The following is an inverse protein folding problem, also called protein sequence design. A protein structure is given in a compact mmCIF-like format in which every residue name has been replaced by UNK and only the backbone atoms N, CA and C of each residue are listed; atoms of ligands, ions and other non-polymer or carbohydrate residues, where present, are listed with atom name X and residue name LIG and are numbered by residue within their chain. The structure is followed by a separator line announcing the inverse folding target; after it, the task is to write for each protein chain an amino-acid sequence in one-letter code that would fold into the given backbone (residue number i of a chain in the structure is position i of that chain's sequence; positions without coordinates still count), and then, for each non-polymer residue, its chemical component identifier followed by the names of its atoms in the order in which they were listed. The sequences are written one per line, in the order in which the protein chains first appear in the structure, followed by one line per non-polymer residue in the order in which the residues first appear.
data_IF_309587821596
#
_entry.id   IF_309587821596
#
_cell.length_a   1.000
_cell.length_b   1.000
_cell.length_c   1.000
_cell.angle_alpha   90.00
_cell.angle_beta   90.00
_cell.angle_gamma   90.00
#
_symmetry.space_group_name_H-M   'P 1'
#
loop_
_entity.id
_entity.type
_entity.pdbx_description
1 polymer ?
#
# COMPACT_ATOMS: atom_id res chain seq x y z
N UNK A 1 -82.51 44.38 -21.16
CA UNK A 1 -82.96 45.51 -20.67
C UNK A 1 -81.65 46.54 -20.13
N UNK A 2 -81.97 47.64 -21.05
CA UNK A 2 -81.97 48.96 -20.98
C UNK A 2 -80.92 50.05 -19.85
N UNK A 3 -80.89 50.88 -20.06
CA UNK A 3 -80.33 51.59 -21.10
C UNK A 3 -79.11 52.75 -20.73
N UNK A 4 -78.28 53.79 -21.15
CA UNK A 4 -78.22 55.09 -21.26
C UNK A 4 -78.22 55.64 -20.02
N UNK A 5 -77.23 57.02 -19.98
CA UNK A 5 -76.67 58.17 -20.66
C UNK A 5 -75.88 59.17 -19.75
N UNK A 6 -74.66 59.60 -20.36
CA UNK A 6 -74.68 61.51 -20.24
C UNK A 6 -73.35 61.32 -19.56
N UNK A 7 -72.43 61.92 -20.55
CA UNK A 7 -72.73 63.75 -21.32
C UNK A 7 -71.61 64.50 -20.34
N UNK A 8 -70.10 64.37 -20.68
CA UNK A 8 -69.40 65.72 -21.58
C UNK A 8 -69.01 66.72 -20.74
N UNK A 9 -68.48 68.07 -20.86
CA UNK A 9 -67.65 68.16 -22.16
C UNK A 9 -66.23 68.41 -21.92
N UNK A 10 -65.36 68.45 -22.94
CA UNK A 10 -64.26 68.61 -23.88
C UNK A 10 -64.07 70.12 -23.16
N UNK A 11 -62.50 70.52 -22.95
CA UNK A 11 -61.78 71.86 -23.15
C UNK A 11 -61.04 71.40 -24.20
N UNK A 12 -60.69 72.39 -25.51
CA UNK A 12 -60.18 72.45 -26.47
C UNK A 12 -58.68 73.18 -25.97
N UNK A 13 -57.85 72.90 -26.70
CA UNK A 13 -56.63 73.85 -26.93
C UNK A 13 -55.65 73.47 -28.30
N UNK A 14 -56.27 74.36 -29.43
CA UNK A 14 -56.06 74.27 -30.38
C UNK A 14 -54.24 75.01 -30.55
N UNK A 15 -53.17 74.24 -30.67
CA UNK A 15 -52.27 74.61 -31.80
C UNK A 15 -52.02 75.04 -33.30
N UNK A 16 -51.63 75.96 -33.63
CA UNK A 16 -51.65 75.99 -35.33
C UNK A 16 -50.53 75.57 -35.67
N UNK A 17 -50.84 74.80 -37.12
CA UNK A 17 -49.74 74.13 -37.77
C UNK A 17 -48.55 75.42 -38.55
N UNK A 18 -47.43 74.96 -38.84
CA UNK A 18 -46.50 75.23 -39.51
C UNK A 18 -45.61 74.10 -40.27
N UNK A 19 -46.08 74.64 -42.12
CA UNK A 19 -45.71 73.60 -42.81
C UNK A 19 -44.06 73.58 -42.86
N UNK A 20 -43.46 72.38 -42.89
CA UNK A 20 -42.05 71.77 -43.46
C UNK A 20 -42.35 70.88 -44.34
N UNK A 21 -42.69 71.12 -45.51
CA UNK A 21 -42.40 70.03 -46.29
C UNK A 21 -40.85 69.63 -46.45
N UNK A 22 -40.51 68.16 -45.81
CA UNK A 22 -38.70 67.73 -45.89
C UNK A 22 -39.06 67.10 -47.00
N UNK A 23 -38.44 66.67 -48.09
CA UNK A 23 -38.65 66.00 -49.42
C UNK A 23 -38.31 64.59 -48.68
N UNK A 24 -38.85 63.06 -49.31
CA UNK A 24 -37.93 61.83 -48.91
C UNK A 24 -37.17 61.85 -49.34
N UNK A 25 -36.13 62.49 -50.08
CA UNK A 25 -34.70 62.03 -50.41
C UNK A 25 -33.45 62.53 -49.27
N UNK A 26 -34.40 63.64 -48.21
CA UNK A 26 -33.52 64.24 -47.36
C UNK A 26 -33.59 63.37 -46.46
N UNK A 27 -34.81 62.89 -45.98
CA UNK A 27 -35.09 61.89 -44.95
C UNK A 27 -33.86 60.60 -44.68
N UNK A 28 -33.66 60.16 -46.58
CA UNK A 28 -33.00 58.88 -46.43
C UNK A 28 -31.18 59.54 -46.61
N UNK A 29 -30.66 60.60 -47.10
CA UNK A 29 -29.88 61.06 -46.44
C UNK A 29 -29.22 60.96 -45.19
N UNK A 30 -30.19 61.51 -44.43
CA UNK A 30 -29.83 61.69 -42.65
C UNK A 30 -29.91 60.25 -42.24
N UNK A 31 -30.87 59.37 -42.23
CA UNK A 31 -31.41 58.07 -42.01
C UNK A 31 -29.93 57.21 -42.35
N UNK A 32 -29.25 57.21 -43.20
CA UNK A 32 -28.37 56.31 -44.20
C UNK A 32 -26.63 56.98 -42.93
N UNK A 33 -26.67 58.57 -42.94
CA UNK A 33 -25.58 59.09 -42.26
C UNK A 33 -25.16 58.82 -40.45
N UNK A 34 -26.74 58.54 -39.85
CA UNK A 34 -26.76 58.10 -38.62
C UNK A 34 -26.49 56.37 -38.53
N UNK A 35 -27.15 55.51 -39.22
CA UNK A 35 -26.18 54.26 -39.20
C UNK A 35 -25.00 53.80 -39.23
N UNK A 36 -24.62 54.58 -40.27
CA UNK A 36 -22.95 54.43 -40.05
C UNK A 36 -22.10 54.58 -38.74
N UNK A 37 -22.75 55.86 -38.37
CA UNK A 37 -21.74 56.16 -37.43
C UNK A 37 -22.63 55.36 -35.32
N UNK A 38 -23.78 54.76 -35.58
CA UNK A 38 -24.11 53.58 -34.54
C UNK A 38 -23.49 52.43 -34.23
N UNK A 39 -23.49 51.90 -36.41
CA UNK A 39 -22.29 50.65 -36.38
C UNK A 39 -21.42 50.64 -36.03
N UNK A 40 -20.52 51.91 -36.11
CA UNK A 40 -18.72 52.57 -35.72
C UNK A 40 -19.14 51.99 -33.90
N UNK A 41 -19.65 52.30 -33.38
CA UNK A 41 -19.69 52.75 -32.01
C UNK A 41 -20.55 51.35 -31.65
N UNK A 42 -20.79 50.62 -32.10
CA UNK A 42 -21.33 49.36 -31.47
C UNK A 42 -20.42 48.37 -31.44
N UNK A 43 -19.19 48.48 -32.76
CA UNK A 43 -18.42 47.40 -33.38
C UNK A 43 -16.96 47.78 -32.25
N UNK A 44 -16.88 48.58 -31.63
CA UNK A 44 -15.85 49.34 -30.80
C UNK A 44 -16.42 48.61 -29.10
N UNK A 45 -17.34 48.36 -28.75
CA UNK A 45 -18.07 47.83 -27.70
C UNK A 45 -18.28 46.20 -27.43
N UNK A 46 -18.38 45.56 -28.55
CA UNK A 46 -17.84 44.58 -28.75
C UNK A 46 -17.14 44.03 -28.86
N UNK A 47 -15.63 44.48 -29.19
CA UNK A 47 -14.05 43.92 -29.22
C UNK A 47 -13.82 44.58 -27.70
N UNK A 48 -13.91 45.29 -26.97
CA UNK A 48 -14.06 45.25 -25.69
C UNK A 48 -14.37 44.27 -24.97
N UNK A 49 -15.61 44.13 -24.75
CA UNK A 49 -16.29 43.05 -23.91
C UNK A 49 -15.74 41.33 -24.16
N UNK A 50 -15.05 41.03 -25.55
CA UNK A 50 -14.90 39.54 -25.80
C UNK A 50 -13.76 39.70 -25.33
N UNK A 51 -12.45 40.60 -24.93
CA UNK A 51 -11.55 39.92 -24.20
C UNK A 51 -11.78 39.94 -22.70
N UNK A 52 -11.79 40.56 -22.32
CA UNK A 52 -12.48 40.42 -20.93
C UNK A 52 -13.23 39.30 -20.10
N UNK A 53 -14.52 38.80 -20.87
CA UNK A 53 -14.98 37.78 -20.47
C UNK A 53 -13.99 36.34 -20.57
N UNK A 54 -13.59 35.84 -21.49
CA UNK A 54 -12.71 34.92 -21.30
C UNK A 54 -11.70 35.20 -19.99
N UNK A 55 -11.39 35.96 -19.98
CA UNK A 55 -10.11 36.07 -18.57
C UNK A 55 -10.66 36.02 -17.28
N UNK A 56 -12.12 36.38 -16.90
CA UNK A 56 -12.52 36.02 -16.08
C UNK A 56 -13.12 34.36 -15.37
N UNK A 57 -13.18 33.62 -17.07
CA UNK A 57 -13.41 32.27 -17.22
C UNK A 57 -12.20 31.30 -16.70
N UNK A 58 -11.31 32.03 -17.25
CA UNK A 58 -9.83 30.93 -17.15
C UNK A 58 -9.60 31.32 -16.03
N UNK A 59 -9.49 32.21 -14.90
CA UNK A 59 -9.14 32.59 -13.82
C UNK A 59 -9.92 31.73 -12.51
N UNK A 60 -10.82 31.24 -12.90
CA UNK A 60 -11.46 30.39 -12.39
C UNK A 60 -11.63 29.18 -12.06
N UNK A 61 -11.30 28.10 -12.83
CA UNK A 61 -10.93 26.94 -13.23
C UNK A 61 -9.30 26.52 -12.45
N UNK A 62 -8.39 27.24 -11.95
CA UNK A 62 -6.96 27.17 -11.83
C UNK A 62 -6.67 27.49 -10.30
N UNK A 63 -8.09 26.89 -9.42
CA UNK A 63 -7.59 27.13 -7.51
C UNK A 63 -8.59 25.66 -7.70
N UNK A 64 -8.70 24.81 -8.45
CA UNK A 64 -8.72 23.56 -7.79
C UNK A 64 -8.15 23.05 -7.01
N UNK A 65 -8.02 23.23 -5.36
CA UNK A 65 -7.57 23.03 -4.23
C UNK A 65 -6.48 22.13 -4.32
N UNK A 66 -5.16 21.82 -4.58
CA UNK A 66 -3.85 20.72 -4.04
C UNK A 66 -4.54 20.49 -2.69
N UNK A 67 -6.44 19.86 -2.61
CA UNK A 67 -6.49 19.62 -1.44
C UNK A 67 -5.77 18.37 -0.65
N UNK A 68 -5.11 19.00 0.51
CA UNK A 68 -4.42 18.36 1.23
C UNK A 68 -4.05 17.32 1.49
N UNK A 69 -2.91 16.71 0.78
CA UNK A 69 -2.90 15.28 1.10
C UNK A 69 -3.08 14.20 2.65
N UNK A 70 -3.80 13.78 2.98
CA UNK A 70 -3.60 12.63 4.08
C UNK A 70 -2.76 12.26 4.59
N UNK A 71 -2.23 12.78 5.89
CA UNK A 71 -0.86 12.34 6.34
C UNK A 71 -1.18 10.58 6.84
N UNK A 72 -0.59 9.84 6.43
CA UNK A 72 -0.64 8.28 6.93
C UNK A 72 0.52 7.86 7.32
N UNK A 73 0.72 7.08 8.44
CA UNK A 73 2.04 6.53 8.80
C UNK A 73 1.68 4.89 8.71
N UNK A 74 2.99 4.14 8.08
CA UNK A 74 2.66 2.44 8.72
C UNK A 74 3.93 2.06 9.31
N UNK A 75 3.49 0.97 9.53
CA UNK A 75 4.73 0.50 10.51
C UNK A 75 5.68 -0.16 9.49
N UNK A 76 5.37 -0.90 8.45
CA UNK A 76 6.33 -1.45 7.76
C UNK A 76 6.44 -1.22 5.94
N UNK A 77 6.99 -1.44 5.41
CA UNK A 77 7.30 -0.98 4.07
C UNK A 77 6.64 -1.90 3.03
N UNK A 78 6.03 -2.99 3.12
CA UNK A 78 4.82 -3.11 1.90
C UNK A 78 3.71 -3.10 2.96
N UNK A 79 3.28 -2.82 3.79
CA UNK A 79 1.88 -1.56 4.39
C UNK A 79 1.86 -0.79 3.50
N UNK A 80 3.34 0.04 2.34
CA UNK A 80 2.98 0.94 2.24
C UNK A 80 2.70 1.21 0.30
N UNK A 81 2.98 0.01 0.05
CA UNK A 81 3.05 -0.35 -0.89
C UNK A 81 0.99 -0.57 -1.35
N UNK A 82 0.74 -1.27 0.10
CA UNK A 82 -1.18 -1.50 -0.47
C UNK A 82 -1.46 0.01 0.16
N UNK A 83 -0.91 0.61 0.88
CA UNK A 83 -1.76 2.35 0.91
C UNK A 83 -1.40 2.89 0.52
N UNK A 84 -0.59 3.24 -0.59
CA UNK A 84 -0.56 3.98 -2.06
C UNK A 84 -0.89 3.23 -3.29
N UNK A 85 -1.08 1.95 -3.03
CA UNK A 85 -2.17 1.45 -4.61
C UNK A 85 -3.12 2.08 -3.79
N UNK A 86 -4.20 1.95 -2.80
CA UNK A 86 -5.38 2.21 -2.51
C UNK A 86 -5.66 3.83 -2.67
N UNK A 87 -5.21 4.32 -1.82
CA UNK A 87 -5.11 5.96 -1.33
C UNK A 87 -4.97 6.85 -2.37
N UNK A 88 -3.91 6.34 -3.44
CA UNK A 88 -3.30 6.96 -4.73
C UNK A 88 -3.15 8.92 -3.92
N UNK A 89 -3.55 9.63 -5.00
CA UNK A 89 -3.04 10.51 -4.99
C UNK A 89 -3.27 11.69 -3.45
N UNK A 90 -4.40 11.02 -2.73
CA UNK A 90 -5.02 11.54 -1.64
C UNK A 90 -3.98 11.60 -0.36
N UNK A 91 -2.85 10.17 -0.11
CA UNK A 91 -2.77 10.40 0.49
C UNK A 91 -0.89 10.46 0.78
N UNK A 92 -0.39 11.26 1.83
CA UNK A 92 0.80 11.01 1.92
C UNK A 92 1.55 9.94 2.52
N UNK A 93 2.21 9.17 2.50
CA UNK A 93 2.10 7.90 3.28
C UNK A 93 4.22 8.60 4.18
N UNK A 94 4.51 7.84 5.16
CA UNK A 94 5.55 7.54 6.12
C UNK A 94 5.52 6.59 6.77
N UNK A 95 7.01 6.14 6.53
CA UNK A 95 6.69 4.41 7.37
C UNK A 95 7.92 4.83 8.25
N UNK A 96 7.89 3.74 9.34
CA UNK A 96 8.30 3.64 10.61
C UNK A 96 10.02 2.97 10.23
N UNK A 97 9.45 1.45 9.95
CA UNK A 97 10.58 0.78 10.31
C UNK A 97 11.20 0.86 8.74
N UNK A 98 12.23 1.98 8.21
CA UNK A 98 12.69 1.85 7.18
C UNK A 98 13.27 0.95 6.90
N UNK A 99 13.98 0.92 5.31
CA UNK A 99 14.81 -0.06 4.51
C UNK A 99 16.20 -0.39 5.17
N UNK A 100 16.45 -1.65 5.40
CA UNK A 100 17.49 -2.64 6.46
C UNK A 100 17.16 -1.88 7.95
N UNK A 101 16.49 -1.66 8.12
CA UNK A 101 16.23 -1.85 10.01
C UNK A 101 14.98 -3.08 10.15
N UNK A 102 15.76 -3.73 11.14
CA UNK A 102 14.76 -5.02 11.84
C UNK A 102 13.77 -4.15 12.90
N UNK A 103 12.68 -4.71 12.25
CA UNK A 103 11.10 -4.66 13.20
C UNK A 103 11.48 -5.11 14.77
N UNK A 104 11.72 -6.51 14.78
CA UNK A 104 12.09 -7.02 16.27
C UNK A 104 12.43 -6.17 17.16
N UNK A 105 13.94 -5.44 16.76
CA UNK A 105 14.61 -4.60 17.62
C UNK A 105 14.62 -3.00 17.06
N UNK A 106 13.58 -2.99 16.70
CA UNK A 106 13.00 -1.68 16.31
C UNK A 106 12.70 -0.22 17.31
N UNK A 107 13.19 0.68 17.01
CA UNK A 107 13.13 2.05 17.91
C UNK A 107 12.52 3.16 17.46
N UNK A 108 11.57 3.66 17.21
CA UNK A 108 11.42 4.71 16.24
C UNK A 108 12.13 5.88 16.62
N UNK A 109 12.66 6.63 16.01
CA UNK A 109 13.91 8.00 16.66
C UNK A 109 12.44 9.14 16.22
N UNK A 110 13.42 10.16 17.50
CA UNK A 110 12.41 11.21 18.01
C UNK A 110 11.88 11.74 17.08
N UNK A 111 12.52 12.03 15.64
CA UNK A 111 12.03 12.78 14.34
C UNK A 111 11.22 12.58 13.78
N UNK A 112 11.10 10.55 13.74
CA UNK A 112 10.09 10.15 13.09
C UNK A 112 8.53 10.40 14.18
N UNK A 113 8.49 11.06 15.17
CA UNK A 113 7.90 10.89 15.87
C UNK A 113 7.05 12.08 16.38
N UNK A 114 7.98 13.16 15.97
CA UNK A 114 7.47 14.93 15.21
C UNK A 114 6.53 14.69 14.35
N UNK A 115 7.04 13.91 13.42
CA UNK A 115 5.84 13.87 12.00
C UNK A 115 5.14 13.27 11.63
N UNK A 116 4.74 12.40 12.93
CA UNK A 116 3.71 11.11 13.66
C UNK A 116 2.95 11.93 13.95
N UNK A 117 3.24 12.82 14.84
CA UNK A 117 1.80 14.01 15.67
C UNK A 117 0.75 14.61 14.79
N UNK A 118 1.69 14.53 13.37
CA UNK A 118 0.81 15.18 11.72
C UNK A 118 -0.20 13.84 11.60
N UNK A 119 -0.02 12.97 11.56
CA UNK A 119 -0.72 11.56 10.89
C UNK A 119 -2.00 11.43 11.40
N UNK A 120 -2.95 11.50 10.66
CA UNK A 120 -4.52 11.21 10.73
C UNK A 120 -4.44 9.56 11.02
N UNK A 121 -3.77 8.58 10.66
CA UNK A 121 -4.02 7.37 10.54
C UNK A 121 -2.33 6.51 10.40
N UNK A 122 -2.18 5.68 11.77
CA UNK A 122 -1.60 4.56 11.91
C UNK A 122 -1.90 3.20 11.33
N UNK A 123 -0.93 2.90 10.60
CA UNK A 123 -1.62 1.22 10.26
C UNK A 123 -0.37 0.17 10.99
N UNK A 124 -0.88 -0.53 11.74
CA UNK A 124 0.00 -1.39 12.29
C UNK A 124 -0.43 -2.59 11.59
N UNK A 125 1.24 -3.27 11.84
CA UNK A 125 0.95 -4.41 10.91
C UNK A 125 1.17 -5.92 12.08
N UNK A 126 0.92 -5.51 13.20
CA UNK A 126 1.47 -6.48 14.41
C UNK A 126 2.89 -7.73 14.47
N UNK A 127 3.79 -6.12 14.11
CA UNK A 127 5.17 -6.84 13.96
C UNK A 127 5.93 -6.68 15.11
N UNK A 128 6.82 -7.16 15.94
CA UNK A 128 7.11 -7.52 17.67
C UNK A 128 7.00 -6.09 18.14
N UNK A 129 8.07 -4.84 17.51
CA UNK A 129 7.91 -3.34 18.51
C UNK A 129 7.06 -2.68 18.37
N UNK A 130 5.59 -3.09 17.86
CA UNK A 130 4.32 -2.25 17.70
C UNK A 130 3.48 -2.69 19.17
N UNK A 131 4.06 -3.84 19.85
CA UNK A 131 3.60 -3.93 21.20
C UNK A 131 4.39 -3.29 22.44
N UNK A 132 5.45 -2.95 22.13
CA UNK A 132 5.59 -2.01 23.25
C UNK A 132 5.73 -1.24 23.00
N UNK A 133 5.66 -0.32 21.36
CA UNK A 133 5.48 1.25 20.73
C UNK A 133 3.93 2.01 20.79
N UNK A 134 3.34 0.82 20.09
CA UNK A 134 2.14 1.28 19.89
C UNK A 134 1.23 2.24 21.05
N UNK A 135 1.28 2.14 22.45
CA UNK A 135 0.91 2.86 23.94
C UNK A 135 1.58 4.26 23.50
N UNK A 136 3.03 4.18 22.94
CA UNK A 136 3.87 5.63 23.13
C UNK A 136 3.41 6.13 21.89
N UNK A 137 3.01 5.82 20.79
CA UNK A 137 2.87 6.23 19.36
C UNK A 137 1.10 6.70 19.77
N UNK A 138 0.24 6.37 20.48
CA UNK A 138 -0.87 6.32 20.87
C UNK A 138 -1.09 8.01 21.47
N UNK A 139 -0.32 7.94 22.55
CA UNK A 139 -0.03 9.02 23.22
C UNK A 139 0.32 10.22 22.85
N UNK A 140 1.50 10.12 21.60
CA UNK A 140 2.25 11.21 21.28
C UNK A 140 1.32 11.82 20.05
N UNK A 141 0.04 11.26 19.79
CA UNK A 141 -1.10 11.42 18.81
C UNK A 141 -2.20 11.22 19.14
N UNK A 142 -3.22 11.91 19.96
CA UNK A 142 -4.56 10.86 20.63
C UNK A 142 -5.86 10.76 19.70
N UNK A 143 -5.27 11.72 18.51
CA UNK A 143 -6.15 11.87 17.42
C UNK A 143 -6.22 11.13 15.94
N UNK A 144 -5.06 10.50 16.46
CA UNK A 144 -4.76 9.59 15.01
C UNK A 144 -5.37 8.26 15.22
N UNK A 145 -5.87 7.57 14.18
CA UNK A 145 -6.78 6.50 14.07
C UNK A 145 -5.82 4.86 14.02
N UNK A 146 -5.74 4.46 14.88
CA UNK A 146 -4.83 3.43 14.72
C UNK A 146 -5.56 1.93 14.12
N UNK A 147 -5.20 1.38 13.36
CA UNK A 147 -5.64 0.24 12.54
C UNK A 147 -4.73 -0.61 12.34
N UNK A 148 -4.62 -1.56 13.02
CA UNK A 148 -4.62 -2.70 12.79
C UNK A 148 -5.13 -3.77 11.62
N UNK A 149 -3.88 -3.82 10.18
CA UNK A 149 -4.33 -4.33 9.30
C UNK A 149 -3.99 -5.28 9.20
N UNK A 150 -3.60 -6.61 10.15
CA UNK A 150 -4.39 -7.82 10.14
C UNK A 150 -4.83 -8.46 11.24
N UNK A 151 -6.02 -7.28 11.54
CA UNK A 151 -7.32 -7.88 12.27
C UNK A 151 -8.17 -8.86 11.15
N UNK A 152 -8.34 -9.91 11.71
CA UNK A 152 -9.18 -10.88 11.46
C UNK A 152 -8.30 -12.17 10.79
N UNK A 153 -7.29 -12.30 10.99
CA UNK A 153 -6.33 -13.20 10.66
C UNK A 153 -6.07 -13.98 12.07
N UNK A 154 -6.14 -14.90 11.89
CA UNK A 154 -5.32 -16.12 12.97
C UNK A 154 -4.26 -16.13 12.93
N UNK A 155 -3.22 -15.89 13.87
CA UNK A 155 -2.20 -15.85 13.65
C UNK A 155 -1.58 -17.18 14.41
N UNK A 156 -0.77 -18.15 13.33
CA UNK A 156 0.17 -18.89 13.44
C UNK A 156 1.23 -18.78 14.53
N UNK A 157 1.60 -20.25 15.23
CA UNK A 157 2.97 -19.90 15.78
C UNK A 157 4.22 -20.09 14.72
N UNK A 158 5.29 -18.99 15.26
CA UNK A 158 6.67 -18.81 14.35
C UNK A 158 7.17 -20.61 14.02
N UNK A 159 7.46 -20.75 12.80
CA UNK A 159 8.68 -22.32 13.40
C UNK A 159 9.86 -21.65 13.63
N UNK A 160 9.64 -21.90 14.59
CA UNK A 160 10.86 -22.28 15.80
C UNK A 160 12.29 -22.97 14.91
N UNK A 161 12.77 -22.59 15.24
CA UNK A 161 14.15 -24.49 15.41
C UNK A 161 13.81 -25.24 15.90
N UNK A 162 13.37 -26.06 15.69
CA UNK A 162 12.90 -27.72 15.75
C UNK A 162 13.87 -28.39 15.28
N UNK A 163 14.84 -29.07 15.97
CA UNK A 163 15.49 -30.11 15.25
C UNK A 163 14.77 -31.21 14.11
N UNK A 164 14.77 -30.84 12.68
CA UNK A 164 14.26 -31.99 11.94
C UNK A 164 14.41 -33.49 12.88
N UNK A 165 13.46 -33.96 13.51
CA UNK A 165 13.53 -35.36 13.77
C UNK A 165 14.86 -36.39 12.59
N UNK A 166 16.12 -37.01 12.72
CA UNK A 166 16.88 -37.11 11.85
C UNK A 166 15.69 -38.78 11.99
N UNK A 167 14.87 -38.93 10.76
CA UNK A 167 14.58 -40.05 10.75
C UNK A 167 16.04 -41.14 10.78
N UNK A 168 15.64 -41.90 12.32
CA UNK A 168 16.36 -43.03 12.76
C UNK A 168 17.00 -43.74 11.46
N UNK A 169 17.91 -43.40 11.07
CA UNK A 169 18.98 -44.10 9.82
C UNK A 169 19.22 -45.77 10.72
N UNK A 170 18.85 -46.87 10.62
CA UNK A 170 19.52 -48.13 11.18
C UNK A 170 20.47 -48.43 9.89
N UNK A 171 21.51 -47.72 10.36
CA UNK A 171 22.53 -48.10 9.57
C UNK A 171 23.55 -49.01 10.24
N UNK A 172 23.27 -50.36 10.83
CA UNK A 172 23.73 -51.22 11.16
C UNK A 172 25.33 -51.33 10.68
N UNK A 173 26.16 -50.46 11.29
CA UNK A 173 28.08 -50.74 11.33
C UNK A 173 28.36 -50.21 13.13
N UNK A 174 29.46 -50.90 13.70
CA UNK A 174 30.29 -50.25 14.72
C UNK A 174 31.42 -49.40 14.38
N UNK A 175 31.60 -48.65 15.19
CA UNK A 175 32.68 -48.35 15.96
C UNK A 175 32.50 -46.75 16.12
N UNK A 176 32.79 -46.55 17.59
CA UNK A 176 33.72 -45.60 18.11
C UNK A 176 33.12 -43.72 17.97
N UNK A 177 31.76 -43.43 18.45
CA UNK A 177 32.36 -42.17 19.53
C UNK A 177 30.89 -42.35 20.22
N UNK A 178 30.54 -42.38 21.08
CA UNK A 178 29.36 -42.35 22.20
C UNK A 178 28.88 -40.66 22.59
N UNK A 179 28.58 -40.21 21.69
CA UNK A 179 28.35 -39.00 22.04
C UNK A 179 26.39 -39.59 22.82
N UNK A 180 26.02 -39.59 23.74
CA UNK A 180 24.68 -40.09 23.92
C UNK A 180 24.24 -38.17 24.17
N UNK A 181 23.51 -37.96 23.60
CA UNK A 181 22.53 -36.87 23.50
C UNK A 181 21.34 -37.28 24.64
N UNK A 182 21.82 -36.88 25.93
CA UNK A 182 20.48 -37.05 26.73
C UNK A 182 19.48 -36.28 26.58
N UNK A 183 18.47 -36.58 26.34
CA UNK A 183 17.33 -35.97 25.64
C UNK A 183 16.45 -35.25 26.82
N UNK A 184 16.79 -33.95 26.91
CA UNK A 184 16.36 -33.06 28.00
C UNK A 184 15.30 -32.85 27.24
N UNK A 185 13.64 -33.54 27.81
CA UNK A 185 12.48 -33.27 27.90
C UNK A 185 11.81 -32.23 29.25
N UNK A 186 12.71 -31.01 29.02
CA UNK A 186 12.15 -30.36 29.13
C UNK A 186 11.41 -28.84 28.04
N UNK A 187 10.29 -29.79 27.52
CA UNK A 187 9.08 -29.10 26.80
C UNK A 187 8.66 -28.17 27.81
N UNK A 188 8.99 -27.08 27.89
CA UNK A 188 8.06 -26.20 28.43
C UNK A 188 7.45 -25.41 27.29
N UNK A 189 6.00 -26.20 27.02
CA UNK A 189 5.51 -25.04 26.46
C UNK A 189 5.03 -23.97 26.49
N UNK A 190 6.16 -23.12 25.92
CA UNK A 190 5.44 -21.53 25.92
C UNK A 190 4.59 -21.13 24.46
N UNK A 191 3.56 -20.72 24.85
CA UNK A 191 2.80 -20.32 23.44
C UNK A 191 3.60 -19.67 22.81
N UNK A 192 3.99 -20.79 21.57
CA UNK A 192 5.61 -19.96 21.00
C UNK A 192 5.02 -18.11 20.61
N UNK A 193 5.56 -17.26 19.84
CA UNK A 193 5.68 -16.00 19.68
C UNK A 193 4.77 -16.49 18.12
N UNK A 194 3.76 -15.32 18.24
CA UNK A 194 2.75 -15.32 16.94
C UNK A 194 3.53 -14.79 15.77
N UNK A 195 3.20 -15.98 14.54
CA UNK A 195 3.85 -15.50 13.33
C UNK A 195 3.40 -14.07 12.85
N UNK A 196 4.22 -12.52 12.61
CA UNK A 196 3.58 -11.49 12.02
C UNK A 196 3.59 -11.78 10.82
N UNK A 197 4.09 -12.55 10.07
CA UNK A 197 4.87 -12.29 8.41
C UNK A 197 3.48 -12.62 7.50
N UNK A 198 2.39 -12.11 7.68
CA UNK A 198 1.03 -12.35 7.23
C UNK A 198 1.13 -11.75 5.88
N UNK A 199 2.03 -11.02 5.77
CA UNK A 199 1.85 -10.15 4.46
C UNK A 199 2.09 -11.06 3.03
N UNK A 200 3.31 -11.65 3.83
CA UNK A 200 3.69 -13.01 2.87
C UNK A 200 2.95 -13.76 1.90
N UNK A 201 1.72 -14.15 2.70
CA UNK A 201 1.03 -14.70 1.75
C UNK A 201 -0.25 -13.65 0.53
N UNK A 202 0.22 -13.92 -0.41
CA UNK A 202 -1.43 -13.26 -1.06
C UNK A 202 -2.81 -13.31 -0.32
N UNK A 203 -3.55 -14.60 -0.20
CA UNK A 203 -4.57 -14.73 0.43
C UNK A 203 -4.73 -13.74 1.84
N UNK A 204 -3.59 -13.67 2.71
CA UNK A 204 -3.68 -12.50 4.12
C UNK A 204 -3.24 -11.24 3.45
N UNK A 205 -2.35 -10.73 2.79
CA UNK A 205 -2.08 -9.85 1.83
C UNK A 205 -3.37 -8.58 1.51
N UNK A 206 -4.28 -9.51 0.89
CA UNK A 206 -6.41 -8.90 0.84
C UNK A 206 -6.71 -8.77 1.95
N UNK A 207 -6.29 -9.04 3.38
CA UNK A 207 -7.20 -9.21 4.52
C UNK A 207 -6.66 -7.39 4.79
N UNK A 208 -5.30 -7.46 4.60
CA UNK A 208 -4.33 -6.07 5.16
C UNK A 208 -4.89 -4.71 3.90
N UNK A 209 -5.46 -5.22 3.00
CA UNK A 209 -5.55 -4.60 2.12
C UNK A 209 -7.22 -3.87 1.84
N UNK A 210 -7.99 -4.98 2.62
CA UNK A 210 -9.09 -4.69 2.77
C UNK A 210 -9.72 -3.82 4.19
N UNK A 211 -8.85 -3.86 5.34
CA UNK A 211 -8.55 -2.76 6.08
C UNK A 211 -7.60 -1.93 6.04
N UNK A 212 -7.17 -1.77 5.20
CA UNK A 212 -6.55 -0.10 4.80
C UNK A 212 -7.94 0.08 4.14
N UNK A 213 -8.30 -0.42 3.21
CA UNK A 213 -10.04 0.65 2.31
C UNK A 213 -10.38 0.74 3.09
N UNK A 214 -10.81 0.21 3.89
CA UNK A 214 -12.11 0.54 5.00
C UNK A 214 -11.40 1.72 6.12
N UNK A 215 -10.54 1.98 6.90
CA UNK A 215 -9.83 2.87 7.59
C UNK A 215 -9.77 4.23 6.48
N UNK A 216 -9.59 4.02 4.99
CA UNK A 216 -9.29 5.33 4.22
C UNK A 216 -10.51 5.76 3.75
N UNK A 217 -11.73 4.82 3.72
CA UNK A 217 -12.91 5.52 3.57
C UNK A 217 -13.47 6.19 4.74
N UNK A 218 -13.54 5.62 5.78
CA UNK A 218 -13.91 6.17 7.18
C UNK A 218 -12.92 7.50 7.70
N UNK A 219 -11.95 8.07 7.09
CA UNK A 219 -11.02 9.42 7.62
C UNK A 219 -11.08 9.87 6.24
N UNK A 220 -11.95 10.02 5.23
CA UNK A 220 -11.83 10.78 3.85
C UNK A 220 -13.31 10.30 3.19
N UNK A 221 -14.51 9.66 3.85
CA UNK A 221 -15.58 9.63 3.16
C UNK A 221 -16.07 9.86 1.72
N UNK A 222 -15.96 11.25 1.83
CA UNK A 222 -15.88 11.91 0.33
C UNK A 222 -15.20 11.86 -0.75
N UNK A 223 -14.28 10.80 -0.85
CA UNK A 223 -13.34 9.72 -1.81
C UNK A 223 -13.38 8.42 -1.59
N UNK A 224 -14.78 7.64 -1.08
CA UNK A 224 -14.87 6.46 -1.38
C UNK A 224 -14.62 5.32 -2.20
N UNK A 225 -15.41 6.16 -3.50
CA UNK A 225 -15.16 5.57 -4.85
C UNK A 225 -14.13 5.16 -5.07
N UNK A 226 -13.00 6.70 -4.96
CA UNK A 226 -11.12 6.15 -6.15
C UNK A 226 -10.70 5.44 -5.02
N UNK A 227 -11.12 5.04 -3.52
CA UNK A 227 -10.75 4.15 -3.15
C UNK A 227 -11.19 2.43 -3.09
N UNK A 228 -12.56 2.31 -3.66
CA UNK A 228 -12.93 1.29 -3.70
C UNK A 228 -12.77 0.76 -4.90
N UNK A 229 -12.58 1.49 -6.12
CA UNK A 229 -12.03 1.50 -7.59
C UNK A 229 -10.63 0.59 -7.82
N UNK A 230 -9.88 1.66 -6.90
CA UNK A 230 -7.99 1.72 -6.76
C UNK A 230 -8.11 0.31 -5.82
N UNK A 231 -8.84 -0.38 -4.58
CA UNK A 231 -8.38 -1.82 -4.21
C UNK A 231 -8.68 -2.39 -5.21
N UNK A 232 -10.21 -2.42 -5.76
CA UNK A 232 -9.98 -3.53 -7.02
C UNK A 232 -9.12 -4.37 -7.77
N UNK A 233 -8.29 -2.75 -7.90
CA UNK A 233 -7.16 -2.98 -9.33
C UNK A 233 -6.17 -3.84 -8.50
N UNK A 234 -5.99 -3.18 -6.63
CA UNK A 234 -4.89 -4.24 -6.40
C UNK A 234 -5.12 -5.45 -5.67
N UNK A 235 -6.97 -6.03 -5.71
CA UNK A 235 -7.16 -7.27 -5.14
C UNK A 235 -6.86 -7.86 -6.45
N UNK A 236 -7.28 -7.61 -8.10
CA UNK A 236 -7.06 -8.06 -8.94
C UNK A 236 -5.47 -8.51 -8.98
N UNK A 237 -4.28 -7.44 -8.65
CA UNK A 237 -3.00 -7.85 -9.02
C UNK A 237 -2.96 -8.65 -8.32
N UNK A 238 -3.06 -8.79 -6.70
CA UNK A 238 -2.56 -10.12 -5.58
C UNK A 238 -3.19 -11.12 -6.19
N UNK A 239 -4.54 -11.57 -6.87
CA UNK A 239 -4.98 -12.64 -7.60
C UNK A 239 -4.28 -12.92 -8.72
N UNK A 240 -3.38 -12.26 -9.35
CA UNK A 240 -2.88 -12.09 -10.05
C UNK A 240 -1.34 -12.86 -9.95
N UNK A 241 -0.93 -12.47 -8.84
CA UNK A 241 0.23 -13.37 -7.89
C UNK A 241 0.45 -14.22 -7.23
N UNK A 242 -0.90 -14.39 -6.35
CA UNK A 242 -1.24 -15.48 -6.20
C UNK A 242 -1.15 -16.92 -7.05
N UNK A 243 -1.96 -16.71 -8.42
CA UNK A 243 -1.80 -17.51 -9.38
C UNK A 243 -0.70 -17.83 -10.28
N UNK A 244 0.54 -17.06 -10.16
CA UNK A 244 1.79 -17.17 -11.30
C UNK A 244 2.16 -17.74 -10.37
N UNK A 245 2.76 -18.04 -8.81
CA UNK A 245 2.86 -18.25 -7.43
C UNK A 245 2.42 -19.79 -7.74
N UNK A 246 1.57 -19.86 -7.54
CA UNK A 246 0.46 -21.26 -7.63
C UNK A 246 1.47 -22.42 -9.04
N UNK A 247 0.82 -21.62 -10.14
CA UNK A 247 1.86 -22.11 -11.00
C UNK A 247 3.43 -22.30 -10.84
N UNK A 248 4.22 -21.62 -10.54
CA UNK A 248 5.85 -21.75 -9.88
C UNK A 248 6.37 -22.93 -9.40
N UNK A 249 5.28 -23.36 -8.28
CA UNK A 249 4.97 -24.62 -7.45
C UNK A 249 4.32 -25.62 -7.70
N UNK A 250 3.40 -25.60 -8.93
CA UNK A 250 2.38 -26.46 -9.18
C UNK A 250 2.93 -27.83 -9.42
N UNK A 251 4.24 -27.88 -9.84
CA UNK A 251 5.11 -29.37 -10.14
C UNK A 251 6.26 -29.50 -8.89
N UNK A 252 6.15 -28.91 -7.75
CA UNK A 252 7.20 -29.20 -6.65
C UNK A 252 6.52 -30.07 -5.56
N UNK A 253 7.15 -31.00 -5.23
CA UNK A 253 7.04 -32.39 -4.49
C UNK A 253 6.32 -31.60 -3.10
N UNK A 254 5.56 -32.13 -2.36
CA UNK A 254 4.54 -31.99 -1.20
C UNK A 254 5.49 -31.76 -0.30
N UNK A 255 5.57 -30.38 0.76
CA UNK A 255 6.69 -30.35 1.65
C UNK A 255 7.75 -29.99 1.42
N UNK A 256 8.88 -29.43 0.17
CA UNK A 256 9.38 -29.34 -0.54
C UNK A 256 10.24 -28.44 0.32
N UNK A 257 11.47 -28.42 1.04
CA UNK A 257 11.76 -27.95 2.20
C UNK A 257 12.72 -26.42 1.12
N UNK A 258 13.17 -25.39 1.74
CA UNK A 258 13.94 -24.49 1.97
C UNK A 258 14.39 -24.31 2.88
N UNK A 259 15.58 -23.61 3.25
CA UNK A 259 16.29 -23.03 4.67
C UNK A 259 16.11 -21.40 4.42
N UNK A 260 15.99 -20.96 5.64
CA UNK A 260 15.94 -19.60 5.77
C UNK A 260 16.69 -19.06 6.70
N UNK A 261 17.05 -17.43 7.17
CA UNK A 261 18.06 -17.48 8.26
C UNK A 261 16.65 -17.32 9.07
N UNK A 262 15.93 -16.51 9.13
CA UNK A 262 14.83 -15.83 10.08
C UNK A 262 13.53 -16.60 9.51
N UNK A 263 12.91 -16.87 10.44
CA UNK A 263 11.59 -17.90 9.70
C UNK A 263 10.39 -16.83 9.47
N UNK A 264 10.97 -15.82 8.33
CA UNK A 264 9.65 -14.85 7.90
C UNK A 264 8.86 -15.68 6.93
N UNK A 265 9.18 -16.68 6.40
CA UNK A 265 8.07 -17.02 4.87
C UNK A 265 7.22 -18.16 5.24
N UNK A 266 7.16 -18.11 6.11
CA UNK A 266 6.15 -19.41 7.44
C UNK A 266 4.61 -19.39 6.50
N UNK A 267 3.81 -18.42 6.32
CA UNK A 267 2.53 -17.86 5.86
C UNK A 267 2.59 -18.32 3.79
N UNK A 268 3.68 -17.94 3.30
CA UNK A 268 4.51 -17.90 2.34
C UNK A 268 4.91 -19.92 1.96
N UNK A 269 5.42 -20.50 2.64
CA UNK A 269 5.57 -21.61 2.79
C UNK A 269 4.43 -22.37 2.87
N UNK A 270 3.40 -22.01 3.73
CA UNK A 270 2.34 -23.23 3.58
C UNK A 270 1.14 -22.81 2.63
N UNK A 271 1.04 -21.52 2.07
CA UNK A 271 0.09 -21.33 1.17
C UNK A 271 0.31 -21.55 -0.22
N UNK A 272 1.57 -22.09 -0.54
CA UNK A 272 2.08 -22.76 -1.51
C UNK A 272 2.83 -24.38 -1.30
N UNK A 273 2.41 -24.98 -0.16
CA UNK A 273 2.62 -26.30 0.56
C UNK A 273 4.13 -26.46 0.51
N UNK A 274 5.50 -25.77 1.09
CA UNK A 274 6.74 -26.00 1.07
C UNK A 274 6.92 -26.12 2.67
N UNK A 275 8.47 -26.43 2.91
CA UNK A 275 8.11 -25.97 4.19
C UNK A 275 9.74 -25.43 4.53
N UNK A 276 9.07 -24.21 5.62
CA UNK A 276 10.43 -23.06 5.82
C UNK A 276 11.42 -24.53 6.97
N UNK A 277 12.82 -23.74 6.80
CA UNK A 277 13.76 -24.66 7.69
C UNK A 277 14.47 -23.65 7.99
N UNK A 278 14.27 -23.03 9.61
CA UNK A 278 15.19 -21.57 9.91
C UNK A 278 16.76 -21.69 10.36
N UNK A 279 17.64 -20.78 10.02
CA UNK A 279 18.52 -21.07 10.40
C UNK A 279 19.05 -20.31 11.85
N UNK A 280 18.36 -19.08 12.38
CA UNK A 280 18.37 -18.62 13.33
C UNK A 280 18.09 -19.76 14.74
N UNK A 281 18.38 -19.07 16.26
CA UNK A 281 17.43 -20.20 17.01
C UNK A 281 17.18 -18.64 17.94
N UNK A 282 15.85 -18.25 18.08
CA UNK A 282 15.38 -17.46 18.93
C UNK A 282 15.56 -15.74 18.59
N UNK A 283 16.11 -15.92 16.96
CA UNK A 283 16.60 -14.20 16.41
C UNK A 283 17.94 -13.99 16.28
N UNK A 284 18.82 -15.46 17.14
CA UNK A 284 20.18 -15.45 17.22
C UNK A 284 20.51 -16.23 16.17
N UNK A 285 22.26 -16.18 15.99
CA UNK A 285 23.22 -16.81 15.34
C UNK A 285 22.98 -18.75 15.78
N UNK A 286 23.26 -19.35 15.08
CA UNK A 286 23.43 -21.28 15.39
C UNK A 286 24.40 -21.33 16.55
N UNK A 287 24.59 -21.93 17.16
CA UNK A 287 25.90 -22.27 17.71
C UNK A 287 25.91 -23.68 17.16
N UNK A 288 27.69 -23.71 17.08
CA UNK A 288 28.51 -24.74 16.20
C UNK A 288 27.90 -26.13 16.00
N UNK A 289 27.63 -26.75 17.23
CA UNK A 289 26.74 -27.85 17.39
C UNK A 289 25.65 -27.73 16.29
N UNK A 290 24.60 -27.03 16.98
CA UNK A 290 23.50 -26.30 16.11
C UNK A 290 23.95 -26.07 14.22
N UNK A 291 24.83 -25.67 13.94
CA UNK A 291 25.13 -24.88 12.50
C UNK A 291 25.49 -26.77 12.11
N UNK A 292 26.46 -27.51 12.20
CA UNK A 292 26.23 -28.69 12.03
C UNK A 292 25.06 -29.80 11.77
N UNK A 293 24.52 -29.27 12.57
CA UNK A 293 22.90 -30.24 12.64
C UNK A 293 22.03 -29.63 11.40
N UNK A 294 22.39 -28.39 10.96
CA UNK A 294 21.97 -27.63 9.82
C UNK A 294 22.37 -28.29 8.63
N UNK A 295 23.89 -28.40 8.60
CA UNK A 295 24.71 -28.66 7.26
C UNK A 295 24.48 -29.74 7.15
N UNK A 296 24.48 -31.05 7.95
CA UNK A 296 23.66 -32.73 7.66
C UNK A 296 22.68 -32.35 7.56
N UNK A 297 21.66 -31.97 8.12
CA UNK A 297 20.14 -32.15 7.14
C UNK A 297 20.00 -31.94 6.08
N UNK A 298 20.66 -30.19 5.79
CA UNK A 298 20.34 -29.80 4.33
C UNK A 298 20.86 -30.60 3.34
N UNK A 299 22.34 -31.36 3.39
CA UNK A 299 22.96 -32.01 2.53
C UNK A 299 22.12 -33.67 2.28
N UNK A 300 21.76 -34.13 3.42
CA UNK A 300 20.59 -35.05 3.04
C UNK A 300 19.41 -34.79 2.72
N UNK A 301 18.43 -33.84 2.61
CA UNK A 301 17.37 -32.96 1.93
C UNK A 301 17.92 -32.55 0.81
N UNK A 302 19.14 -32.73 0.08
CA UNK A 302 19.68 -31.91 -1.24
C UNK A 302 19.68 -30.58 -1.52
N UNK A 303 19.01 -30.21 0.04
CA UNK A 303 18.96 -28.19 -0.03
C UNK A 303 20.21 -27.87 -1.17
N UNK A 304 19.98 -26.61 -2.04
CA UNK A 304 20.96 -25.89 -2.70
C UNK A 304 20.86 -24.39 -1.94
N UNK A 305 20.03 -24.35 -1.70
CA UNK A 305 19.86 -22.87 -1.30
C UNK A 305 19.53 -22.28 -0.04
N UNK A 306 20.10 -21.60 0.57
CA UNK A 306 19.97 -21.16 2.09
C UNK A 306 19.65 -19.36 1.60
N UNK A 307 18.42 -18.81 2.37
CA UNK A 307 17.94 -17.76 2.23
C UNK A 307 18.20 -17.21 2.87
N UNK A 308 18.56 -15.33 2.72
CA UNK A 308 18.73 -14.22 3.93
C UNK A 308 18.30 -13.33 3.39
N UNK A 309 18.15 -12.45 4.48
CA UNK A 309 18.11 -11.13 4.50
C UNK A 309 19.00 -10.23 4.75
N UNK A 310 18.74 -8.47 4.48
CA UNK A 310 19.65 -7.33 4.75
C UNK A 310 19.73 -7.10 6.13
N UNK A 311 19.17 -7.76 6.68
CA UNK A 311 19.12 -6.82 8.25
C UNK A 311 19.46 -8.29 9.19
N UNK A 312 19.67 -9.15 8.15
CA UNK A 312 20.60 -9.91 9.48
C UNK A 312 22.09 -10.45 8.69
N UNK A 313 22.72 -11.44 9.50
CA UNK A 313 24.10 -11.19 9.10
C UNK A 313 24.17 -12.68 8.80
N UNK A 314 24.77 -12.52 7.22
CA UNK A 314 24.77 -13.92 6.25
C UNK A 314 25.60 -15.00 6.84
N UNK A 315 26.47 -14.72 7.82
CA UNK A 315 27.55 -15.98 7.89
C UNK A 315 27.59 -16.84 8.07
N UNK A 316 26.14 -17.39 9.00
CA UNK A 316 25.70 -18.38 9.03
C UNK A 316 25.15 -19.29 7.84
N UNK A 317 24.37 -18.32 6.92
CA UNK A 317 24.22 -18.66 6.09
C UNK A 317 25.51 -19.05 4.20
N UNK A 318 25.91 -18.63 4.82
CA UNK A 318 27.30 -18.97 3.58
C UNK A 318 28.06 -19.76 4.45
N UNK A 319 28.34 -20.10 5.81
CA UNK A 319 29.06 -21.52 6.07
C UNK A 319 27.93 -22.60 5.51
N UNK A 320 26.86 -22.39 6.01
CA UNK A 320 26.06 -23.50 5.30
C UNK A 320 26.00 -23.77 3.77
N UNK A 321 25.82 -22.86 2.93
CA UNK A 321 25.67 -22.66 1.53
C UNK A 321 27.16 -23.13 1.06
N UNK A 322 28.56 -23.08 1.65
CA UNK A 322 29.76 -23.87 1.20
C UNK A 322 29.73 -25.08 1.56
N UNK A 323 29.02 -25.49 2.85
CA UNK A 323 29.20 -26.82 3.16
C UNK A 323 28.63 -27.90 2.09
N UNK A 324 27.41 -27.21 1.52
CA UNK A 324 26.76 -27.99 0.44
C UNK A 324 26.72 -28.03 -0.87
N UNK A 325 27.62 -27.01 -0.90
CA UNK A 325 28.07 -26.61 -2.29
C UNK A 325 26.78 -25.96 -3.18
N UNK A 326 26.03 -25.20 -1.92
CA UNK A 326 24.69 -24.40 -2.70
C UNK A 326 24.95 -22.98 -2.82
N UNK A 327 24.36 -21.83 -2.31
CA UNK A 327 23.83 -20.73 -2.56
C UNK A 327 23.53 -19.88 -1.67
N UNK A 328 23.87 -18.44 -1.43
CA UNK A 328 22.80 -17.67 -0.66
C UNK A 328 22.12 -17.19 -1.50
N UNK A 329 20.89 -16.82 -1.02
CA UNK A 329 20.03 -15.76 -1.89
C UNK A 329 19.11 -14.80 -0.74
N UNK A 330 19.41 -13.73 -1.58
CA UNK A 330 18.49 -12.41 -0.41
C UNK A 330 16.94 -12.58 -1.04
N UNK A 331 16.52 -12.72 0.07
CA UNK A 331 14.74 -12.74 0.45
C UNK A 331 14.28 -11.75 1.31
N UNK A 332 13.92 -10.38 0.50
CA UNK A 332 13.56 -9.47 1.62
C UNK A 332 12.25 -9.63 1.86
N UNK A 333 11.80 -9.90 3.40
CA UNK A 333 9.97 -10.07 3.80
C UNK A 333 9.31 -8.33 3.66
N UNK A 334 10.41 -7.58 4.07
CA UNK A 334 10.71 -6.27 4.22
C UNK A 334 10.19 -5.45 2.66
N UNK A 335 10.46 -5.58 1.51
CA UNK A 335 10.42 -5.31 0.29
C UNK A 335 9.16 -4.03 -0.04
N UNK A 336 9.59 -3.05 -0.25
CA UNK A 336 7.95 -2.31 -0.58
C UNK A 336 7.65 -2.88 -1.71
N UNK A 337 8.45 -2.50 -3.00
CA UNK A 337 7.64 -3.39 -4.06
C UNK A 337 7.26 -5.26 -3.85
N UNK A 338 6.21 -5.38 -3.52
CA UNK A 338 5.78 -6.28 -2.54
C UNK A 338 5.24 -7.63 -3.76
N UNK A 339 4.65 -7.24 -5.10
CA UNK A 339 4.50 -7.96 -5.81
C UNK A 339 5.58 -8.83 -7.03
N UNK A 340 6.32 -7.74 -6.98
CA UNK A 340 7.92 -8.07 -7.72
C UNK A 340 8.64 -8.76 -6.93
N UNK A 341 8.61 -8.69 -5.61
CA UNK A 341 9.99 -9.16 -4.79
C UNK A 341 9.03 -10.81 -4.13
N UNK A 342 7.84 -11.11 -4.19
CA UNK A 342 6.90 -12.25 -4.22
C UNK A 342 7.63 -12.91 -5.61
N UNK A 343 6.99 -12.78 -6.51
CA UNK A 343 7.05 -13.32 -7.45
C UNK A 343 9.56 -13.89 -7.67
N UNK A 344 10.22 -12.75 -7.86
CA UNK A 344 11.26 -12.77 -7.39
C UNK A 344 11.71 -13.80 -6.94
N UNK A 345 11.04 -14.21 -5.40
CA UNK A 345 11.80 -14.88 -4.29
C UNK A 345 11.21 -16.18 -4.64
N UNK A 346 10.06 -16.36 -5.95
CA UNK A 346 9.78 -17.40 -5.67
C UNK A 346 9.96 -18.16 -7.47
N UNK A 347 10.81 -17.78 -7.80
CA UNK A 347 11.49 -17.66 -8.90
C UNK A 347 12.89 -18.45 -8.84
N UNK A 348 13.40 -17.82 -7.45
CA UNK A 348 14.73 -18.10 -6.92
C UNK A 348 14.60 -19.51 -6.20
N UNK A 349 13.52 -20.02 -5.11
CA UNK A 349 13.13 -21.56 -4.80
C UNK A 349 12.90 -21.99 -5.70
N UNK A 350 11.94 -22.05 -7.28
CA UNK A 350 12.14 -22.97 -8.17
C UNK A 350 13.52 -23.58 -8.69
N UNK A 351 14.53 -22.05 -9.52
CA UNK A 351 15.36 -22.53 -9.64
C UNK A 351 16.62 -23.03 -8.71
N UNK A 352 15.89 -23.36 -7.33
CA UNK A 352 16.95 -24.18 -6.24
C UNK A 352 16.47 -25.62 -5.92
N UNK A 353 15.21 -25.64 -6.65
CA UNK A 353 14.30 -26.76 -6.32
C UNK A 353 14.75 -27.70 -7.72
N UNK A 354 14.99 -27.10 -8.79
CA UNK A 354 15.98 -28.18 -9.70
C UNK A 354 17.03 -29.12 -9.99
#
# INVERSE_FOLDING_TARGET
MHSRRSGSPFLNLSYKFDDFEMTSKELFAEHMNRRSKILCRMAAWIFIGSIFIPLLVYGVCRGADEESKIPVFVSILPQRYFVIKIGGPRIHVSTMVLPGANPHTFEPRPRQMVELVKAKVYFAAGVPFETTWLVRIASANPRMVIVHTDAGIEKKNMDMHQYPEAESISRSQPADHALRFQKSRNGHLHEGEKDPHTWLSPPLAKIHARNILNALVDVDPSFRGLYEANYQKLETEIDAVDSRLKDVFSGVGQRTAFMVFHPAWGYFAETYNLKQVPVEVEGKEPKPADLRHLILWAKNNNVKVVFTQKQFSAKSAEVIAGAINGQVIYADPLAEEWSENLLFVAEKFREALR
#
